data_IF_323083599984
#
_entry.id   IF_323083599984
#
_cell.length_a   1.000
_cell.length_b   1.000
_cell.length_c   1.000
_cell.angle_alpha   90.00
_cell.angle_beta   90.00
_cell.angle_gamma   90.00
#
_symmetry.space_group_name_H-M   'P 1'
#
loop_
_entity.id
_entity.type
_entity.pdbx_description
1 polymer ?
#
# COMPACT_ATOMS: atom_id res chain seq x y z
N UNK A 1 -2.90 19.52 3.10
CA UNK A 1 -2.74 19.40 1.30
C UNK A 1 -1.38 18.65 1.60
N UNK A 2 -1.65 17.91 0.91
CA UNK A 2 -0.71 16.71 0.35
C UNK A 2 0.25 17.52 -0.42
N UNK A 3 1.49 17.71 -0.22
CA UNK A 3 2.81 18.06 -0.03
C UNK A 3 3.23 17.10 -1.74
N UNK A 4 2.63 17.32 -2.29
CA UNK A 4 3.62 16.88 -3.80
C UNK A 4 5.01 17.40 -4.01
N UNK A 5 5.47 15.79 -3.73
CA UNK A 5 6.86 16.21 -4.08
C UNK A 5 7.37 16.51 -4.98
N UNK A 6 8.09 17.86 -5.05
CA UNK A 6 8.14 18.52 -6.33
C UNK A 6 9.70 17.33 -6.66
N UNK A 7 10.56 17.94 -8.13
CA UNK A 7 11.12 17.37 -8.43
C UNK A 7 12.37 18.20 -7.49
N UNK A 8 12.77 18.94 -6.82
CA UNK A 8 13.68 19.17 -6.02
C UNK A 8 13.72 18.22 -4.60
N UNK A 9 12.61 18.12 -4.64
CA UNK A 9 12.52 17.17 -3.28
C UNK A 9 13.28 15.60 -3.21
N UNK A 10 12.62 15.70 -4.49
CA UNK A 10 12.92 14.03 -5.13
C UNK A 10 14.92 13.45 -5.50
N UNK A 11 15.12 14.78 -5.85
CA UNK A 11 16.65 14.78 -6.61
C UNK A 11 17.28 15.23 -4.80
N UNK A 12 16.91 15.80 -3.75
CA UNK A 12 17.34 15.65 -2.83
C UNK A 12 17.61 14.97 -1.79
N UNK A 13 16.56 13.92 -1.67
CA UNK A 13 16.15 12.40 -1.02
C UNK A 13 17.39 11.82 -1.49
N UNK A 14 17.17 12.03 -2.62
CA UNK A 14 18.00 10.55 -4.00
C UNK A 14 19.67 10.97 -3.75
N UNK A 15 20.31 12.24 -3.84
CA UNK A 15 21.64 12.60 -3.44
C UNK A 15 21.93 12.63 -2.06
N UNK A 16 20.85 13.40 -1.14
CA UNK A 16 21.89 12.94 0.18
C UNK A 16 21.01 11.73 0.88
N UNK A 17 20.79 10.57 0.36
CA UNK A 17 20.52 9.36 0.73
C UNK A 17 21.70 8.58 1.92
N UNK A 18 22.84 8.79 1.31
CA UNK A 18 23.92 8.30 1.93
C UNK A 18 24.12 9.31 3.36
N UNK A 19 23.69 10.24 3.36
CA UNK A 19 24.14 11.59 4.30
C UNK A 19 23.59 11.07 5.77
N UNK A 20 24.59 11.68 6.99
CA UNK A 20 23.84 11.41 8.49
C UNK A 20 22.80 12.52 8.69
N UNK A 21 21.43 11.88 8.63
CA UNK A 21 20.00 12.55 8.93
C UNK A 21 20.33 13.70 10.04
N UNK A 22 21.20 13.80 10.96
CA UNK A 22 21.53 14.77 12.02
C UNK A 22 21.95 16.07 10.96
N UNK A 23 23.29 15.68 10.38
CA UNK A 23 23.98 16.65 9.83
C UNK A 23 22.63 17.86 8.77
N UNK A 24 22.00 16.78 8.32
CA UNK A 24 21.10 17.17 7.14
C UNK A 24 20.28 18.25 8.10
N UNK A 25 19.79 17.64 8.86
CA UNK A 25 18.77 18.57 10.37
C UNK A 25 19.33 19.96 10.37
N UNK A 26 20.75 19.61 10.91
CA UNK A 26 21.18 20.59 11.48
C UNK A 26 22.02 22.30 10.29
N UNK A 27 21.93 21.52 9.37
CA UNK A 27 22.34 22.25 8.04
C UNK A 27 21.21 22.48 6.75
N UNK A 28 19.93 22.78 7.47
CA UNK A 28 18.60 22.74 7.16
C UNK A 28 18.67 24.23 6.24
N UNK A 29 19.27 25.12 6.71
CA UNK A 29 19.09 26.95 6.18
C UNK A 29 19.73 26.76 5.26
N UNK A 30 20.30 25.59 4.19
CA UNK A 30 21.10 25.84 2.78
C UNK A 30 20.28 25.61 1.93
N UNK A 31 19.16 24.78 1.97
CA UNK A 31 17.76 24.48 1.08
C UNK A 31 16.63 25.01 1.79
N UNK A 32 16.36 26.06 1.69
CA UNK A 32 15.29 26.97 1.68
C UNK A 32 14.08 26.26 1.46
N UNK A 33 14.25 26.00 0.29
CA UNK A 33 13.22 25.47 -0.77
C UNK A 33 12.87 23.71 -0.45
N UNK A 34 13.79 22.94 0.04
CA UNK A 34 13.27 21.84 0.00
C UNK A 34 12.46 21.79 1.91
N UNK A 35 11.90 20.78 2.29
CA UNK A 35 11.36 20.44 3.38
C UNK A 35 12.23 19.09 4.07
N UNK A 36 13.26 19.99 4.37
CA UNK A 36 14.18 18.95 4.83
C UNK A 36 14.14 18.32 5.87
N UNK A 37 12.58 18.30 6.76
CA UNK A 37 12.61 17.67 7.68
C UNK A 37 11.76 16.08 7.37
N UNK A 38 11.28 16.50 6.00
CA UNK A 38 10.09 16.07 5.55
C UNK A 38 11.06 14.79 4.31
N UNK A 39 12.06 15.21 3.98
CA UNK A 39 13.43 14.82 3.35
C UNK A 39 14.07 13.73 4.21
N UNK A 40 14.57 14.14 5.38
CA UNK A 40 15.32 12.96 6.48
C UNK A 40 14.12 11.76 7.10
N UNK A 41 12.82 12.47 6.54
CA UNK A 41 12.37 11.31 7.10
C UNK A 41 11.75 9.92 5.81
N UNK A 42 11.95 10.71 4.65
CA UNK A 42 11.76 10.08 3.65
C UNK A 42 13.14 9.43 2.87
N UNK A 43 14.60 9.85 3.80
CA UNK A 43 15.65 8.99 3.53
C UNK A 43 15.99 8.02 4.70
N UNK A 44 15.32 8.12 5.80
CA UNK A 44 15.05 7.05 6.63
C UNK A 44 14.51 5.81 6.69
N UNK A 45 13.19 6.40 5.84
CA UNK A 45 12.20 5.39 5.55
C UNK A 45 12.80 4.52 4.61
N UNK A 46 13.29 5.05 3.14
CA UNK A 46 14.15 4.40 2.39
C UNK A 46 15.18 3.41 2.58
N UNK A 47 16.07 4.20 3.23
CA UNK A 47 17.32 2.78 3.82
C UNK A 47 16.73 2.07 4.87
N UNK A 48 15.38 2.06 5.59
CA UNK A 48 14.57 0.81 6.08
C UNK A 48 14.01 -0.31 5.10
N UNK A 49 13.51 0.47 4.04
CA UNK A 49 12.87 -0.59 3.15
C UNK A 49 13.75 -1.02 2.04
N UNK A 50 14.84 -0.35 1.73
CA UNK A 50 15.41 -1.14 0.40
C UNK A 50 15.81 -2.42 0.72
N UNK A 51 15.97 -3.24 1.86
CA UNK A 51 16.25 -4.67 1.21
C UNK A 51 14.72 -5.54 1.75
N UNK A 52 13.70 -4.90 2.70
CA UNK A 52 12.53 -5.51 2.89
C UNK A 52 11.46 -5.37 1.69
N UNK A 53 11.59 -3.95 0.73
CA UNK A 53 10.28 -4.06 0.25
C UNK A 53 11.58 -3.27 -1.28
N UNK A 54 12.28 -4.31 -2.25
CA UNK A 54 13.02 -3.54 -3.27
C UNK A 54 12.32 -2.65 -4.48
N UNK A 55 11.10 -3.38 -4.68
CA UNK A 55 10.07 -2.69 -5.41
C UNK A 55 9.75 -1.28 -5.28
N UNK A 56 9.12 -1.34 -3.97
CA UNK A 56 9.00 0.03 -3.18
C UNK A 56 10.44 0.76 -3.27
N UNK A 57 11.24 0.63 -3.06
CA UNK A 57 12.63 1.40 -2.73
C UNK A 57 13.28 1.84 -4.15
N UNK A 58 12.81 0.74 -5.66
CA UNK A 58 13.22 0.99 -6.87
C UNK A 58 12.76 2.62 -7.08
N UNK A 59 11.03 3.13 -6.59
CA UNK A 59 10.27 4.31 -7.28
C UNK A 59 10.64 5.05 -5.94
N UNK A 60 11.38 6.12 -6.77
CA UNK A 60 11.91 7.12 -5.76
C UNK A 60 10.82 8.82 -5.75
N UNK A 61 9.43 7.98 -5.96
CA UNK A 61 8.33 8.52 -6.21
C UNK A 61 7.84 8.64 -4.49
N UNK A 62 8.22 7.45 -4.42
CA UNK A 62 7.06 6.89 -3.08
C UNK A 62 7.13 7.92 -2.04
N UNK A 63 6.01 8.37 -1.00
CA UNK A 63 5.39 9.01 -0.31
C UNK A 63 5.21 8.22 1.20
N UNK A 64 6.73 8.68 2.05
CA UNK A 64 6.43 7.90 3.62
C UNK A 64 5.74 9.46 4.37
N UNK A 65 4.38 9.09 4.63
CA UNK A 65 3.35 10.10 5.42
C UNK A 65 4.61 9.93 6.67
N UNK A 66 5.05 9.24 7.16
CA UNK A 66 6.26 9.03 8.58
C UNK A 66 6.76 7.80 9.08
N UNK A 67 7.56 7.65 10.09
CA UNK A 67 8.58 6.52 9.95
C UNK A 67 8.07 5.02 10.26
N UNK A 68 6.98 4.83 10.75
CA UNK A 68 5.98 4.05 11.41
C UNK A 68 5.66 2.96 10.66
N UNK A 69 4.93 3.81 9.87
CA UNK A 69 4.54 2.79 7.97
C UNK A 69 5.93 2.11 7.49
N UNK A 70 6.54 2.73 7.40
CA UNK A 70 8.43 2.02 7.00
C UNK A 70 8.53 0.71 7.85
N UNK A 71 8.36 0.96 9.09
CA UNK A 71 8.84 0.01 10.52
C UNK A 71 8.28 -1.30 10.20
N UNK A 72 6.25 -0.72 10.62
CA UNK A 72 5.39 -1.82 10.83
C UNK A 72 5.23 -2.21 9.47
N UNK A 73 5.35 -1.73 8.40
CA UNK A 73 4.81 -2.73 7.00
C UNK A 73 5.44 -4.03 7.09
N UNK A 74 4.85 -4.96 6.63
CA UNK A 74 5.24 -6.41 6.05
C UNK A 74 6.34 -5.95 4.77
N UNK A 75 7.09 -7.20 5.35
CA UNK A 75 7.99 -7.66 4.17
C UNK A 75 7.51 -7.68 2.96
N UNK A 76 8.51 -7.70 1.25
CA UNK A 76 7.46 -8.38 0.28
C UNK A 76 7.35 -9.72 0.12
N UNK A 77 7.64 -10.35 1.12
CA UNK A 77 7.72 -12.43 1.26
C UNK A 77 6.69 -12.52 2.22
N UNK A 78 6.62 -11.48 2.66
CA UNK A 78 5.34 -11.53 4.11
C UNK A 78 4.23 -11.66 3.51
N UNK A 79 3.85 -10.16 2.88
CA UNK A 79 2.93 -9.91 2.01
C UNK A 79 2.56 -10.81 0.80
N UNK A 80 3.59 -11.14 -0.05
CA UNK A 80 3.23 -12.24 -1.01
C UNK A 80 2.79 -13.93 -0.37
N UNK A 81 3.21 -13.94 0.82
CA UNK A 81 2.55 -15.13 1.12
C UNK A 81 1.27 -14.70 1.76
N UNK A 82 0.86 -13.75 2.79
CA UNK A 82 -0.71 -13.46 3.17
C UNK A 82 -1.25 -13.31 1.60
N UNK A 83 -0.77 -13.04 0.69
CA UNK A 83 -1.23 -12.96 -0.82
C UNK A 83 -1.86 -14.10 -1.52
N UNK A 84 -1.24 -15.41 -1.40
CA UNK A 84 -1.08 -16.64 -1.72
C UNK A 84 -1.84 -17.37 -0.98
N UNK A 85 -2.14 -16.86 0.64
CA UNK A 85 -2.82 -17.61 1.74
C UNK A 85 -4.96 -17.27 1.24
N UNK A 86 -4.32 -15.66 0.97
CA UNK A 86 -5.99 -15.36 0.64
C UNK A 86 -6.54 -15.49 -0.86
N UNK A 87 -5.88 -15.66 -1.77
CA UNK A 87 -6.23 -16.43 -3.09
C UNK A 87 -6.61 -17.69 -2.95
N UNK A 88 -5.91 -18.82 -2.03
CA UNK A 88 -6.56 -19.82 -1.78
C UNK A 88 -7.56 -20.06 -1.36
N UNK A 89 -7.83 -19.11 -0.19
CA UNK A 89 -8.93 -19.13 0.66
C UNK A 89 -10.42 -18.74 -0.45
N UNK A 90 -9.99 -17.76 -1.24
CA UNK A 90 -10.43 -17.08 -2.16
C UNK A 90 -11.46 -18.36 -2.97
N UNK A 91 -10.51 -19.33 -3.62
CA UNK A 91 -10.40 -20.48 -5.14
C UNK A 91 -11.44 -21.52 -4.04
N UNK A 92 -11.26 -22.19 -2.78
CA UNK A 92 -11.80 -22.67 -1.97
C UNK A 92 -13.06 -22.12 -2.10
N UNK A 93 -13.30 -21.06 -1.34
CA UNK A 93 -14.79 -20.63 -1.59
C UNK A 93 -15.91 -20.58 -2.05
N UNK A 94 -14.80 -19.66 -3.60
CA UNK A 94 -15.64 -20.19 -4.79
C UNK A 94 -16.19 -21.17 -5.51
N UNK A 95 -15.23 -22.43 -5.57
CA UNK A 95 -15.32 -23.58 -5.45
C UNK A 95 -16.26 -24.23 -5.17
N UNK A 96 -16.49 -24.49 -3.61
CA UNK A 96 -17.87 -24.81 -2.70
C UNK A 96 -18.93 -23.91 -3.39
N UNK A 97 -19.50 -23.01 -3.76
CA UNK A 97 -20.22 -21.88 -3.66
C UNK A 97 -20.68 -22.34 -5.48
N UNK A 98 -19.57 -22.76 -5.89
CA UNK A 98 -20.18 -22.80 -7.57
C UNK A 98 -20.17 -24.24 -7.69
N UNK A 99 -19.83 -25.26 -6.98
CA UNK A 99 -19.61 -26.98 -7.74
C UNK A 99 -21.21 -27.59 -7.75
N UNK A 100 -22.06 -26.49 -7.59
CA UNK A 100 -23.62 -27.17 -7.99
C UNK A 100 -23.84 -26.49 -9.43
N UNK A 101 -23.45 -25.94 -10.08
CA UNK A 101 -23.23 -24.93 -11.56
C UNK A 101 -22.21 -25.66 -12.77
N UNK A 102 -22.46 -26.38 -13.26
CA UNK A 102 -22.19 -27.50 -14.09
C UNK A 102 -22.70 -26.35 -15.29
N UNK A 103 -21.87 -25.54 -15.88
CA UNK A 103 -21.60 -24.96 -17.04
C UNK A 103 -20.20 -24.81 -17.57
N UNK A 104 -19.84 -25.14 -18.54
CA UNK A 104 -18.37 -25.44 -19.30
C UNK A 104 -17.45 -24.11 -19.35
N UNK A 105 -16.20 -25.01 -19.44
CA UNK A 105 -15.14 -24.15 -19.50
C UNK A 105 -14.93 -22.97 -20.33
N UNK A 106 -14.65 -22.09 -19.73
CA UNK A 106 -13.51 -21.36 -19.80
C UNK A 106 -12.17 -20.76 -19.11
N UNK A 107 -11.54 -22.17 -19.98
CA UNK A 107 -10.18 -22.05 -19.27
C UNK A 107 -9.13 -20.83 -20.22
N UNK A 108 -9.45 -19.88 -19.67
CA UNK A 108 -8.35 -18.72 -20.03
C UNK A 108 -8.03 -18.21 -18.62
N UNK A 109 -6.30 -18.79 -18.88
CA UNK A 109 -5.77 -18.63 -17.44
C UNK A 109 -5.41 -17.48 -17.56
N UNK A 110 -6.80 -16.33 -16.03
CA UNK A 110 -5.84 -15.50 -15.76
C UNK A 110 -5.67 -15.46 -14.28
N UNK A 111 -4.50 -15.78 -13.39
CA UNK A 111 -4.16 -16.23 -12.11
C UNK A 111 -4.90 -14.79 -11.17
N UNK A 112 -5.68 -14.52 -11.87
CA UNK A 112 -6.47 -13.00 -11.42
C UNK A 112 -7.91 -13.82 -10.30
N UNK A 113 -7.64 -14.01 -9.60
CA UNK A 113 -9.48 -14.70 -8.75
C UNK A 113 -10.17 -13.49 -8.85
N UNK A 114 -11.39 -13.93 -9.27
CA UNK A 114 -12.62 -13.01 -9.18
C UNK A 114 -12.99 -12.53 -8.00
N UNK A 115 -12.98 -12.64 -7.31
CA UNK A 115 -12.78 -12.32 -5.48
C UNK A 115 -12.47 -10.64 -5.55
N UNK A 116 -12.95 -9.84 -3.90
CA UNK A 116 -12.47 -9.00 -3.49
C UNK A 116 -12.07 -9.17 -2.52
N UNK A 117 -11.08 -8.64 -1.21
CA UNK A 117 -10.08 -8.16 -0.64
C UNK A 117 -10.25 -6.81 0.16
N UNK A 118 -10.62 -7.11 1.43
CA UNK A 118 -10.38 -6.11 2.45
C UNK A 118 -9.31 -5.63 3.05
N UNK A 119 -8.28 -4.71 2.67
CA UNK A 119 -7.40 -4.56 3.70
C UNK A 119 -7.89 -3.50 4.89
N UNK A 120 -8.42 -3.60 6.12
CA UNK A 120 -9.03 -2.72 6.61
C UNK A 120 -8.37 -1.84 7.66
N UNK A 121 -6.55 -2.14 7.70
CA UNK A 121 -5.46 -1.40 8.51
C UNK A 121 -4.54 -1.37 7.74
N UNK A 122 -4.21 -0.76 6.39
CA UNK A 122 -3.73 -0.62 5.17
C UNK A 122 -2.39 -0.37 5.49
N UNK A 123 -2.14 1.35 6.36
CA UNK A 123 -0.50 1.51 6.57
C UNK A 123 -0.19 2.25 5.08
N UNK A 124 1.47 1.54 5.19
CA UNK A 124 2.39 1.96 3.45
C UNK A 124 1.39 1.37 2.32
N UNK A 125 0.34 -0.07 2.80
CA UNK A 125 -0.10 -0.35 1.77
C UNK A 125 0.46 -1.77 0.95
N UNK A 126 1.59 -2.18 1.61
CA UNK A 126 2.43 -3.31 1.34
C UNK A 126 1.53 -4.28 0.89
N UNK A 127 0.64 -4.56 1.82
CA UNK A 127 -0.34 -6.04 2.03
C UNK A 127 -1.55 -5.74 0.90
N UNK A 128 -2.05 -5.09 0.66
CA UNK A 128 -2.66 -4.04 -0.22
C UNK A 128 -2.29 -4.32 -1.91
N UNK A 129 -0.60 -4.24 -1.74
CA UNK A 129 -0.42 -4.03 -3.44
C UNK A 129 -0.03 -5.98 -3.29
N UNK A 130 0.01 -6.40 -2.39
CA UNK A 130 0.34 -7.87 -2.95
C UNK A 130 -1.07 -8.19 -3.24
N UNK A 131 -2.00 -8.15 -2.91
CA UNK A 131 -3.78 -8.95 -2.74
C UNK A 131 -3.69 -8.27 -4.18
N UNK A 132 -3.42 -6.70 -4.89
CA UNK A 132 -3.89 -6.54 -5.69
C UNK A 132 -3.49 -7.52 -7.00
N UNK A 133 -2.37 -7.82 -7.11
CA UNK A 133 -2.04 -9.22 -7.92
C UNK A 133 -2.40 -10.57 -7.93
N UNK A 134 -3.20 -10.84 -7.34
CA UNK A 134 -4.34 -11.89 -6.94
C UNK A 134 -5.65 -11.72 -6.68
N UNK A 135 -6.32 -10.35 -6.66
CA UNK A 135 -7.86 -10.33 -6.55
C UNK A 135 -7.85 -9.49 -7.73
N UNK A 136 -9.46 -9.61 -7.66
CA UNK A 136 -9.82 -8.54 -9.15
C UNK A 136 -9.97 -6.85 -8.48
N UNK A 137 -10.02 -7.07 -7.72
CA UNK A 137 -10.37 -5.80 -6.92
C UNK A 137 -10.03 -5.80 -5.02
N UNK A 138 -8.74 -4.89 -4.83
CA UNK A 138 -8.65 -4.71 -3.04
C UNK A 138 -9.45 -3.32 -2.65
N UNK A 139 -10.11 -3.30 -1.24
CA UNK A 139 -10.32 -1.71 -1.07
C UNK A 139 -9.25 -1.89 0.26
N UNK A 140 -8.83 -0.95 0.11
CA UNK A 140 -7.85 -0.53 1.33
C UNK A 140 -8.17 0.61 2.15
N UNK A 141 -8.55 0.22 3.58
CA UNK A 141 -8.88 1.22 4.41
C UNK A 141 -7.60 2.09 5.36
N UNK A 142 -7.26 2.88 5.48
CA UNK A 142 -6.81 3.63 6.77
C UNK A 142 -7.06 4.48 7.45
N UNK A 143 -7.44 4.40 8.63
CA UNK A 143 -8.35 5.41 9.64
C UNK A 143 -7.50 7.11 9.39
N UNK A 144 -6.08 6.94 9.37
CA UNK A 144 -5.27 8.47 9.39
C UNK A 144 -5.25 9.46 7.48
N UNK A 145 -6.12 9.83 7.28
CA UNK A 145 -6.44 10.42 5.77
C UNK A 145 -5.18 10.75 5.33
N UNK A 146 -4.01 10.77 6.25
CA UNK A 146 -2.57 11.69 5.59
C UNK A 146 -1.80 10.27 4.92
N UNK A 147 -2.13 8.90 5.40
CA UNK A 147 -1.69 8.18 5.24
C UNK A 147 -2.50 7.40 4.41
N UNK A 148 -3.64 7.60 4.15
CA UNK A 148 -4.70 7.20 2.89
C UNK A 148 -4.19 7.83 1.59
N UNK A 149 -4.10 8.99 1.24
CA UNK A 149 -3.78 9.75 0.35
C UNK A 149 -2.34 9.41 0.11
N UNK A 150 -1.41 9.06 0.96
CA UNK A 150 -0.17 8.59 0.42
C UNK A 150 0.13 7.46 -0.28
N UNK A 151 -0.71 6.62 0.42
CA UNK A 151 -1.09 4.82 -0.44
C UNK A 151 -1.76 5.31 -1.91
N UNK A 152 -2.38 6.28 -1.62
CA UNK A 152 -3.24 6.33 -3.23
C UNK A 152 -2.59 6.75 -3.93
N UNK A 153 -1.22 7.64 -3.34
CA UNK A 153 -0.47 8.29 -4.75
C UNK A 153 0.34 7.13 -4.98
N UNK A 154 1.17 6.21 -4.00
CA UNK A 154 1.82 4.91 -3.71
C UNK A 154 1.56 4.06 -5.06
N UNK A 155 0.14 3.92 -4.58
CA UNK A 155 -0.57 2.76 -5.59
C UNK A 155 -0.72 2.77 -7.02
N UNK A 156 -1.11 4.24 -7.56
CA UNK A 156 -0.73 4.80 -8.50
C UNK A 156 0.76 4.63 -9.17
N UNK A 157 1.94 4.94 -8.83
CA UNK A 157 3.12 4.84 -9.00
C UNK A 157 3.56 3.43 -9.20
N UNK A 158 2.81 2.67 -8.24
CA UNK A 158 3.35 1.06 -8.57
C UNK A 158 2.37 0.17 -9.68
N UNK A 159 1.61 0.95 -10.34
CA UNK A 159 0.70 0.06 -11.36
C UNK A 159 -0.12 -0.32 -10.56
N UNK A 160 -0.52 -0.34 -9.38
CA UNK A 160 -1.73 -0.76 -8.84
C UNK A 160 -3.07 -0.43 -8.90
N UNK A 161 -4.28 -0.17 -10.35
CA UNK A 161 -5.27 0.23 -10.38
C UNK A 161 -6.69 -0.56 -10.10
N UNK A 162 -6.21 -1.61 -9.48
CA UNK A 162 -7.59 -2.15 -8.88
C UNK A 162 -7.40 -2.28 -7.47
N UNK A 163 -6.85 -1.11 -6.46
CA UNK A 163 -7.13 -0.92 -5.27
C UNK A 163 -7.97 0.58 -4.80
N UNK A 164 -9.20 0.03 -4.58
CA UNK A 164 -9.58 1.14 -3.73
C UNK A 164 -9.46 1.89 -2.36
N UNK A 165 -8.78 2.69 -2.67
CA UNK A 165 -8.24 3.75 -1.01
C UNK A 165 -9.49 4.64 -0.38
N UNK A 166 -10.01 4.04 0.63
CA UNK A 166 -10.95 4.73 1.59
C UNK A 166 -10.25 5.58 3.38
N UNK A 167 -11.13 5.95 3.42
CA UNK A 167 -10.48 6.50 5.04
C UNK A 167 -11.50 6.82 6.27
N UNK A 168 -11.69 5.31 6.42
CA UNK A 168 -12.68 4.83 7.63
C UNK A 168 -13.03 4.80 8.68
N UNK A 169 -12.78 5.08 10.05
CA UNK A 169 -12.67 4.50 11.19
C UNK A 169 -13.78 3.15 11.39
N UNK A 170 -13.56 2.06 11.14
CA UNK A 170 -13.79 0.94 11.38
C UNK A 170 -14.08 0.25 12.31
N UNK A 171 -15.04 0.58 12.80
CA UNK A 171 -15.76 -0.07 14.41
C UNK A 171 -16.59 -1.75 13.82
N UNK A 172 -15.99 -2.47 15.12
CA UNK A 172 -17.01 -3.94 14.94
C UNK A 172 -18.02 -3.27 15.21
N UNK A 173 -19.23 -3.81 15.21
CA UNK A 173 -20.89 -3.70 14.82
C UNK A 173 -21.33 -5.21 14.92
N UNK A 174 -22.17 -5.44 15.77
CA UNK A 174 -22.66 -6.47 16.33
C UNK A 174 -23.81 -6.52 14.05
N UNK A 175 -23.61 -7.79 13.87
CA UNK A 175 -24.64 -7.92 12.85
C UNK A 175 -23.85 -8.07 11.37
N UNK A 176 -22.53 -7.62 11.33
CA UNK A 176 -21.97 -6.97 9.86
C UNK A 176 -21.57 -8.47 8.91
N UNK A 177 -22.32 -9.32 8.96
CA UNK A 177 -21.85 -10.08 7.85
C UNK A 177 -22.45 -9.90 6.63
N UNK A 178 -23.66 -8.97 6.10
CA UNK A 178 -23.96 -9.08 5.07
C UNK A 178 -24.01 -7.63 4.09
N UNK A 179 -23.74 -6.56 4.88
CA UNK A 179 -24.14 -5.13 4.42
C UNK A 179 -22.54 -4.64 3.96
N UNK A 180 -21.58 -4.85 4.73
CA UNK A 180 -20.00 -4.42 4.88
C UNK A 180 -19.59 -3.87 3.70
N UNK A 181 -19.33 -4.62 2.57
CA UNK A 181 -19.30 -3.81 1.42
C UNK A 181 -20.15 -2.64 1.35
N UNK A 182 -20.96 -2.77 1.09
CA UNK A 182 -22.04 -1.73 0.62
C UNK A 182 -21.75 -0.84 1.42
N UNK A 183 -21.53 -0.67 2.99
CA UNK A 183 -21.45 0.32 3.88
C UNK A 183 -20.53 1.26 3.30
N UNK A 184 -19.29 0.54 3.14
CA UNK A 184 -17.91 1.10 2.90
C UNK A 184 -17.69 2.07 1.46
N UNK A 185 -18.61 1.84 0.65
CA UNK A 185 -18.42 1.97 -0.96
C UNK A 185 -19.77 3.33 -0.78
N UNK A 186 -19.93 3.44 0.23
CA UNK A 186 -20.91 5.15 0.08
C UNK A 186 -20.55 5.71 0.63
#
# INVERSE_FOLDING_TARGET
>A
MTKSLTESFREFVLEHEGDDPSRLMLSRGRWPEVDVNAAVTAIECRRKIRTKLPEWYAEPGIIFPDRICAEQSSSSETASYKASVASRIIRETLADKYADISTESDESHSDVIRGRIADLTGGLGVDSLAFSRVAKNVLYNEMNPERAAAAKHNFALLGAANIDVISHCVQPRKGLADDFWDTLTT
#
